data_IF_306359154669
#
_entry.id   IF_306359154669
#
_cell.length_a   1.000
_cell.length_b   1.000
_cell.length_c   1.000
_cell.angle_alpha   90.00
_cell.angle_beta   90.00
_cell.angle_gamma   90.00
#
_symmetry.space_group_name_H-M   'P 1'
#
loop_
_entity.id
_entity.type
_entity.pdbx_description
1 polymer ?
#
# COMPACT_ATOMS: atom_id res chain seq x y z
N UNK A 1 24.09 32.06 -9.51
CA UNK A 1 23.44 32.80 -8.55
C UNK A 1 21.92 32.18 -8.07
N UNK A 2 21.58 31.68 -7.30
CA UNK A 2 20.60 31.04 -7.13
C UNK A 2 19.17 31.54 -6.55
N UNK A 3 18.38 32.30 -7.44
CA UNK A 3 17.35 32.73 -6.52
C UNK A 3 16.69 32.60 -5.18
N UNK A 4 16.47 33.03 -3.73
CA UNK A 4 15.92 32.76 -2.96
C UNK A 4 14.23 33.10 -3.51
N UNK A 5 13.52 33.03 -2.74
CA UNK A 5 12.28 33.05 -2.57
C UNK A 5 11.56 32.93 -3.68
N UNK A 6 11.14 30.97 -4.34
CA UNK A 6 9.90 30.55 -4.69
C UNK A 6 10.06 29.27 -3.15
N UNK A 7 9.03 29.81 -1.86
CA UNK A 7 8.91 28.43 -1.21
C UNK A 7 7.85 27.56 -2.36
N UNK A 8 8.02 26.67 -2.70
CA UNK A 8 7.14 25.47 -3.04
C UNK A 8 6.21 25.59 -2.20
N UNK A 9 5.16 25.34 -2.41
CA UNK A 9 3.74 25.16 -1.54
C UNK A 9 3.95 23.64 -0.51
N UNK A 10 5.11 23.37 -1.58
CA UNK A 10 5.35 21.79 -0.24
C UNK A 10 5.57 22.28 1.18
N UNK A 11 4.83 22.12 2.08
CA UNK A 11 5.24 22.13 3.44
C UNK A 11 6.42 21.14 3.93
N UNK A 12 7.16 20.24 3.38
CA UNK A 12 8.01 19.14 3.32
C UNK A 12 9.03 19.06 2.65
N UNK A 13 10.28 19.50 2.49
CA UNK A 13 11.75 19.58 1.95
C UNK A 13 12.45 18.23 1.14
N UNK A 14 12.21 17.20 1.81
CA UNK A 14 12.86 15.84 1.35
C UNK A 14 12.67 14.68 0.55
N UNK A 15 13.03 14.49 -0.70
CA UNK A 15 12.41 13.55 -1.68
C UNK A 15 12.74 12.08 -0.70
N UNK A 16 12.02 10.80 -1.49
CA UNK A 16 12.83 10.10 -0.80
C UNK A 16 14.18 9.01 -1.63
N UNK A 17 14.63 8.59 -1.45
CA UNK A 17 16.33 7.94 -2.02
C UNK A 17 16.05 7.48 -3.30
N UNK A 18 14.63 6.87 -3.39
CA UNK A 18 13.95 6.11 -4.84
C UNK A 18 12.84 6.10 -4.80
N UNK A 19 11.95 6.14 -6.00
CA UNK A 19 10.77 6.07 -6.69
C UNK A 19 9.69 5.25 -5.51
N UNK A 20 8.83 5.86 -5.21
CA UNK A 20 7.97 5.40 -4.04
C UNK A 20 7.25 3.49 -4.01
N UNK A 21 7.19 3.79 -5.11
CA UNK A 21 6.99 2.03 -5.54
C UNK A 21 7.96 1.29 -5.46
N UNK A 22 9.36 1.70 -5.36
CA UNK A 22 10.34 0.63 -4.94
C UNK A 22 10.84 0.67 -3.24
N UNK A 23 10.39 1.69 -2.67
CA UNK A 23 10.48 2.01 -1.18
C UNK A 23 9.76 0.77 -0.29
N UNK A 24 10.90 0.06 0.72
CA UNK A 24 10.51 -0.91 1.36
C UNK A 24 9.47 -0.77 1.92
N UNK A 25 8.61 -0.67 2.11
CA UNK A 25 6.85 -1.02 2.91
C UNK A 25 7.21 -0.41 4.23
N UNK A 26 7.65 -1.30 5.07
CA UNK A 26 8.35 -0.25 6.01
C UNK A 26 8.66 1.38 6.55
N UNK A 27 9.39 1.19 5.52
CA UNK A 27 9.60 2.57 5.49
C UNK A 27 8.63 3.64 5.19
N UNK A 28 8.10 3.54 4.19
CA UNK A 28 6.37 3.81 3.86
C UNK A 28 5.57 3.71 5.37
N UNK A 29 5.52 2.59 5.83
CA UNK A 29 5.10 2.87 6.78
C UNK A 29 5.42 3.59 8.20
N UNK A 30 6.69 4.02 8.51
CA UNK A 30 7.40 4.50 9.19
C UNK A 30 6.58 6.43 8.55
N UNK A 31 6.69 6.77 7.54
CA UNK A 31 6.02 8.12 7.32
C UNK A 31 4.85 8.34 7.69
N UNK A 32 4.25 7.03 6.91
CA UNK A 32 2.69 6.91 6.62
C UNK A 32 2.28 7.19 8.55
N UNK A 33 2.69 6.77 9.07
CA UNK A 33 1.87 6.84 10.55
C UNK A 33 1.76 8.18 11.52
N UNK A 34 3.06 8.87 10.68
CA UNK A 34 3.19 10.05 11.16
C UNK A 34 2.12 11.31 10.47
N UNK A 35 2.52 11.01 9.22
CA UNK A 35 1.10 11.72 8.87
C UNK A 35 0.07 11.59 9.12
N UNK A 36 -0.72 10.71 9.30
CA UNK A 36 -1.99 10.14 9.50
C UNK A 36 -1.92 10.49 11.09
N UNK A 37 -1.32 10.55 12.06
CA UNK A 37 -1.22 10.76 13.36
C UNK A 37 -1.44 12.69 13.25
N UNK A 38 -0.37 13.24 12.21
CA UNK A 38 -0.82 14.67 12.46
C UNK A 38 -2.46 14.88 11.89
N UNK A 39 -2.65 14.12 11.10
CA UNK A 39 -3.98 14.02 10.31
C UNK A 39 -5.34 14.55 10.89
N UNK A 40 -4.95 13.17 12.23
CA UNK A 40 -6.33 13.24 13.13
C UNK A 40 -5.82 13.79 14.36
N UNK A 41 -5.09 14.32 14.61
CA UNK A 41 -4.64 15.72 15.91
C UNK A 41 -4.84 17.04 15.11
N UNK A 42 -4.69 17.26 14.21
CA UNK A 42 -5.82 18.08 13.11
C UNK A 42 -7.43 18.17 13.24
N UNK A 43 -7.72 16.90 12.80
CA UNK A 43 -9.44 16.36 13.24
C UNK A 43 -9.72 16.72 14.61
N UNK A 44 -9.00 16.07 15.22
CA UNK A 44 -8.93 16.12 16.86
C UNK A 44 -9.41 17.45 17.26
N UNK A 45 -8.28 18.53 17.20
CA UNK A 45 -8.17 19.75 17.51
C UNK A 45 -9.57 20.64 16.66
N UNK A 46 -9.92 20.42 15.42
CA UNK A 46 -10.98 20.93 14.93
C UNK A 46 -12.35 20.86 15.65
N UNK A 47 -12.60 19.44 17.07
CA UNK A 47 -13.87 19.13 17.36
C UNK A 47 -13.81 20.20 18.74
N UNK A 48 -15.22 20.38 19.40
CA UNK A 48 -15.67 21.57 20.11
C UNK A 48 -14.55 21.12 21.44
N UNK A 49 -13.85 19.90 21.99
CA UNK A 49 -13.48 20.00 23.10
C UNK A 49 -12.09 19.60 23.08
N UNK A 50 -11.25 20.99 23.57
CA UNK A 50 -9.94 21.03 23.39
C UNK A 50 -8.99 20.05 24.63
N UNK A 51 -9.96 19.74 25.65
CA UNK A 51 -9.05 19.50 26.80
C UNK A 51 -8.03 17.99 26.34
N UNK A 52 -7.08 18.44 26.82
CA UNK A 52 -5.37 17.40 26.70
C UNK A 52 -6.04 15.51 26.74
N UNK A 53 -6.82 15.61 27.47
CA UNK A 53 -7.20 14.47 27.94
C UNK A 53 -8.14 13.64 26.91
N UNK A 54 -9.25 14.54 26.57
CA UNK A 54 -9.84 14.49 25.74
C UNK A 54 -9.26 13.82 24.31
N UNK A 55 -8.59 14.91 23.72
CA UNK A 55 -7.96 14.73 22.21
C UNK A 55 -7.23 13.84 22.21
N UNK A 56 -6.81 13.46 23.60
CA UNK A 56 -5.55 12.15 22.99
C UNK A 56 -6.45 10.89 23.33
N UNK A 57 -7.59 10.50 23.75
CA UNK A 57 -8.44 9.71 23.90
C UNK A 57 -9.29 9.48 22.30
N UNK A 58 -9.39 10.66 22.34
CA UNK A 58 -10.34 10.34 20.78
C UNK A 58 -9.76 10.31 19.68
N UNK A 59 -7.62 10.78 19.48
CA UNK A 59 -7.13 10.70 18.24
C UNK A 59 -6.74 8.67 18.55
N UNK A 60 -7.03 8.33 19.46
CA UNK A 60 -6.87 6.86 20.42
C UNK A 60 -7.74 6.15 19.21
N UNK A 61 -8.94 6.52 19.44
CA UNK A 61 -10.14 5.89 18.65
C UNK A 61 -9.87 5.76 16.91
N UNK A 62 -9.28 6.02 16.27
CA UNK A 62 -8.50 6.48 14.89
C UNK A 62 -6.94 5.97 14.75
N UNK A 63 -6.01 6.03 15.69
CA UNK A 63 -5.19 5.80 14.90
C UNK A 63 -4.56 4.14 16.22
N UNK A 64 -4.88 3.90 16.69
CA UNK A 64 -5.09 2.61 17.19
C UNK A 64 -4.56 1.27 15.88
N UNK A 65 -4.16 0.36 16.35
CA UNK A 65 -3.65 -0.95 15.15
C UNK A 65 -5.55 -1.34 14.77
N UNK A 66 -5.95 -1.33 15.50
CA UNK A 66 -7.59 -2.23 15.44
C UNK A 66 -8.23 -1.15 14.66
N UNK A 67 -8.43 -0.08 15.26
CA UNK A 67 -8.64 1.26 13.94
C UNK A 67 -8.80 1.55 12.71
N UNK A 68 -7.06 0.95 12.82
CA UNK A 68 -6.42 1.38 10.84
C UNK A 68 -6.96 0.15 10.47
N UNK A 69 -6.76 -0.83 10.93
CA UNK A 69 -7.70 -2.10 10.30
C UNK A 69 -8.81 -1.67 9.83
N UNK A 70 -9.17 -1.91 10.89
CA UNK A 70 -11.09 -1.32 10.51
C UNK A 70 -11.14 -0.64 9.35
N UNK A 71 -10.60 0.19 9.20
CA UNK A 71 -10.42 1.94 8.42
C UNK A 71 -9.99 0.93 7.22
N UNK A 72 -8.75 0.38 6.76
CA UNK A 72 -7.95 0.24 5.71
C UNK A 72 -9.43 -1.54 4.93
N UNK A 73 -9.70 -1.59 6.00
CA UNK A 73 -11.03 -2.93 5.07
C UNK A 73 -12.11 -1.99 4.36
N UNK A 74 -12.77 -1.13 5.24
CA UNK A 74 -13.45 -0.35 4.41
C UNK A 74 -13.18 0.23 3.07
N UNK A 75 -12.10 0.67 3.04
CA UNK A 75 -11.27 1.24 1.86
C UNK A 75 -11.44 0.03 0.75
N UNK A 76 -10.67 -0.66 1.34
CA UNK A 76 -10.37 -1.62 0.23
C UNK A 76 -11.32 -1.53 -1.04
N UNK A 77 -12.35 -1.25 -1.13
CA UNK A 77 -13.42 -1.00 -2.40
C UNK A 77 -12.92 0.08 -3.23
N UNK A 78 -12.64 1.36 -2.38
CA UNK A 78 -12.37 2.26 -3.41
C UNK A 78 -10.91 2.82 -3.49
N UNK A 79 -10.04 1.44 -3.70
CA UNK A 79 -8.31 1.54 -3.98
C UNK A 79 -8.78 1.25 -5.46
N UNK A 80 -7.69 2.05 -5.92
CA UNK A 80 -6.69 1.54 -7.34
C UNK A 80 -6.25 -0.06 -7.54
N UNK A 81 -5.66 -0.58 -8.62
CA UNK A 81 -4.83 -2.05 -8.62
C UNK A 81 -4.23 -1.27 -7.61
N UNK A 82 -2.96 -0.27 -7.83
CA UNK A 82 -1.58 0.22 -7.50
C UNK A 82 -1.80 0.37 -6.03
N UNK A 83 -2.66 0.75 -5.73
CA UNK A 83 -2.98 1.50 -4.49
C UNK A 83 -3.07 0.05 -3.24
N UNK A 84 -3.63 -1.11 -4.29
CA UNK A 84 -4.61 -2.38 -3.78
C UNK A 84 -2.91 -3.15 -3.90
N UNK A 85 -2.18 -3.04 -4.52
CA UNK A 85 -0.26 -3.57 -4.73
C UNK A 85 0.27 -2.97 -3.65
N UNK A 86 0.11 -1.91 -3.05
CA UNK A 86 0.71 -1.47 -2.26
C UNK A 86 0.34 -1.27 -0.49
N UNK A 87 -0.83 -1.84 -0.39
CA UNK A 87 -1.47 -2.05 0.74
C UNK A 87 -0.65 -3.72 0.74
N UNK A 88 -1.46 -4.66 -0.21
CA UNK A 88 -0.50 -6.32 -0.68
C UNK A 88 0.58 -6.25 0.04
N UNK A 89 1.72 -5.32 -0.32
CA UNK A 89 3.02 -5.19 0.02
C UNK A 89 3.21 -4.70 1.96
N UNK A 90 2.56 -3.70 2.30
CA UNK A 90 2.73 -3.72 3.36
C UNK A 90 2.52 -4.27 4.47
N UNK A 91 0.71 -5.39 3.94
CA UNK A 91 0.11 -6.35 4.79
C UNK A 91 1.53 -7.70 5.14
N UNK A 92 2.15 -8.24 3.90
CA UNK A 92 3.20 -8.53 3.74
C UNK A 92 4.46 -8.58 4.52
N UNK A 93 4.73 -7.34 4.75
CA UNK A 93 5.95 -7.13 5.23
C UNK A 93 6.43 -7.43 6.64
N UNK A 94 7.12 -7.95 6.88
CA UNK A 94 7.55 -8.78 8.51
C UNK A 94 8.40 -7.58 9.22
N UNK A 95 7.78 -7.49 9.98
CA UNK A 95 8.58 -6.67 11.34
C UNK A 95 8.92 -7.99 12.28
N UNK A 96 10.16 -7.71 12.62
CA UNK A 96 10.74 -9.26 13.44
C UNK A 96 10.28 -9.53 14.32
N UNK A 97 9.25 -9.25 15.02
CA UNK A 97 8.70 -9.23 16.31
C UNK A 97 7.59 -10.56 16.13
N UNK A 98 7.26 -11.49 17.11
CA UNK A 98 6.25 -12.52 17.21
C UNK A 98 5.15 -11.99 18.13
N UNK A 99 3.98 -10.98 17.46
CA UNK A 99 2.98 -11.33 17.93
C UNK A 99 2.25 -11.96 18.14
N UNK A 100 0.78 -12.05 18.99
CA UNK A 100 -0.38 -13.76 19.59
C UNK A 100 -1.43 -13.07 18.15
N UNK A 101 -1.66 -14.67 17.47
CA UNK A 101 -1.47 -15.04 16.35
C UNK A 101 -2.67 -13.74 15.88
N UNK A 102 -3.67 -13.24 16.49
CA UNK A 102 -5.41 -12.00 16.39
C UNK A 102 -4.65 -10.95 16.18
N UNK A 103 -3.46 -10.30 17.16
CA UNK A 103 -2.76 -9.42 17.06
C UNK A 103 -1.98 -9.16 15.88
N UNK A 104 -1.71 -10.25 15.74
CA UNK A 104 -0.75 -10.27 14.28
C UNK A 104 -1.25 -9.89 13.07
N UNK A 105 -2.59 -10.46 12.44
CA UNK A 105 -3.06 -9.94 11.65
C UNK A 105 -3.97 -8.26 11.50
N UNK A 106 -4.45 -8.05 12.69
CA UNK A 106 -5.17 -6.68 12.73
C UNK A 106 -3.08 -5.70 12.80
N UNK A 107 -2.56 -5.95 13.59
CA UNK A 107 -1.46 -5.45 13.09
C UNK A 107 -0.39 -5.29 11.41
N UNK A 108 -0.70 -6.43 10.59
CA UNK A 108 -0.45 -6.38 9.45
C UNK A 108 -1.10 -5.30 8.43
N UNK A 109 -2.58 -5.36 9.14
CA UNK A 109 -3.63 -4.32 8.30
C UNK A 109 -3.05 -3.04 8.38
N UNK A 110 -3.00 -2.82 9.64
CA UNK A 110 -2.52 -1.17 10.13
C UNK A 110 -1.11 -1.25 9.54
N UNK A 111 0.02 -1.87 9.51
CA UNK A 111 0.95 -1.71 8.69
C UNK A 111 0.64 -1.36 6.86
N UNK A 112 -0.30 -2.08 6.84
CA UNK A 112 -0.44 -1.73 5.18
C UNK A 112 -1.21 -0.31 4.73
N UNK A 113 -1.75 -0.26 5.95
CA UNK A 113 -2.80 1.65 5.95
C UNK A 113 -1.66 2.11 6.16
N UNK A 114 -0.94 2.13 6.93
CA UNK A 114 0.44 3.09 6.84
C UNK A 114 1.05 3.56 5.91
N UNK A 115 1.88 2.55 5.17
CA UNK A 115 2.10 1.89 3.95
C UNK A 115 1.73 2.35 2.90
N UNK A 116 0.15 2.40 2.78
CA UNK A 116 -0.48 3.27 1.98
C UNK A 116 -0.69 4.83 1.99
N UNK A 117 -0.58 5.15 2.80
CA UNK A 117 -0.73 6.59 3.67
C UNK A 117 1.09 7.10 3.08
N UNK A 118 1.54 6.94 3.50
CA UNK A 118 3.22 7.26 3.20
C UNK A 118 3.52 7.18 1.70
N UNK A 119 3.11 5.66 0.90
CA UNK A 119 3.14 6.02 -0.36
C UNK A 119 2.29 6.87 -1.44
N UNK A 120 0.96 7.69 -0.71
CA UNK A 120 0.57 8.53 -1.63
C UNK A 120 1.28 9.90 -1.21
N UNK A 121 1.71 9.53 0.27
CA UNK A 121 2.65 11.29 0.84
C UNK A 121 3.90 11.87 -0.09
N UNK A 122 4.46 10.38 -0.64
CA UNK A 122 6.04 10.72 -1.22
C UNK A 122 5.60 10.33 -2.96
N UNK A 123 3.86 9.98 -3.21
CA UNK A 123 3.65 10.40 -4.51
C UNK A 123 2.84 11.57 -4.42
N UNK A 124 3.08 12.46 -3.85
CA UNK A 124 2.61 13.79 -3.89
C UNK A 124 1.52 13.69 -4.29
N UNK A 125 0.68 12.67 -4.50
CA UNK A 125 -0.79 12.10 -4.50
C UNK A 125 -1.84 12.94 -4.03
N UNK A 126 -1.59 14.35 -2.94
CA UNK A 126 -1.98 14.94 -1.45
C UNK A 126 -3.60 15.07 -2.10
N UNK A 127 -4.37 15.19 -2.85
CA UNK A 127 -5.64 15.43 -2.95
C UNK A 127 -6.16 13.67 -2.86
N UNK A 128 -5.44 12.63 -3.66
CA UNK A 128 -6.02 11.18 -3.38
C UNK A 128 -5.31 11.18 -1.10
N UNK A 129 -4.44 11.28 -0.73
CA UNK A 129 -4.05 11.46 0.05
C UNK A 129 -4.98 11.93 1.21
N UNK A 130 -5.45 12.76 0.70
CA UNK A 130 -6.65 13.39 1.23
C UNK A 130 -7.86 12.87 1.54
N UNK A 131 -8.38 12.71 0.66
CA UNK A 131 -9.92 11.63 0.24
C UNK A 131 -9.32 10.51 0.80
N UNK A 132 -8.94 9.38 0.86
CA UNK A 132 -8.37 8.31 1.72
C UNK A 132 -8.27 8.31 3.11
N UNK A 133 -7.62 9.61 3.56
CA UNK A 133 -7.77 10.29 5.30
C UNK A 133 -8.66 10.66 5.45
N UNK A 134 -9.89 11.43 4.53
CA UNK A 134 -11.02 11.63 5.08
C UNK A 134 -12.07 10.71 5.16
N UNK A 135 -12.25 9.48 4.50
CA UNK A 135 -12.83 8.66 4.49
C UNK A 135 -12.45 7.62 5.20
N UNK A 136 -11.42 7.84 5.92
CA UNK A 136 -10.92 6.95 7.05
C UNK A 136 -11.10 7.32 8.18
N UNK A 137 -12.21 8.39 8.40
CA UNK A 137 -12.90 9.11 9.67
C UNK A 137 -14.27 8.09 9.68
N UNK A 138 -15.22 7.69 8.85
CA UNK A 138 -16.28 7.42 8.73
C UNK A 138 -16.10 5.79 8.26
N UNK A 139 -15.71 4.76 8.49
CA UNK A 139 -15.47 3.48 7.88
C UNK A 139 -16.47 2.92 7.83
N UNK A 140 -17.49 3.05 8.72
CA UNK A 140 -19.08 1.90 8.83
C UNK A 140 -19.93 2.77 7.66
N UNK A 141 -19.93 3.72 7.49
CA UNK A 141 -20.66 4.88 6.29
C UNK A 141 -20.06 4.22 4.82
N UNK A 142 -18.90 3.62 4.31
CA UNK A 142 -18.26 3.37 3.19
C UNK A 142 -18.81 1.68 3.30
N UNK A 143 -18.55 0.99 4.39
CA UNK A 143 -19.20 -0.32 4.54
C UNK A 143 -20.39 -0.42 3.81
N UNK A 144 -21.49 0.33 5.05
CA UNK A 144 -22.80 0.36 4.44
C UNK A 144 -23.23 1.15 2.83
N UNK A 145 -22.58 1.67 2.35
CA UNK A 145 -22.74 2.31 0.91
C UNK A 145 -22.33 1.13 0.56
N UNK A 146 -21.23 0.60 0.62
CA UNK A 146 -20.63 -0.52 -0.87
C UNK A 146 -21.57 -1.46 -0.75
N UNK A 147 -21.92 -2.33 0.62
CA UNK A 147 -23.18 -3.39 0.88
C UNK A 147 -24.16 -2.81 0.59
N UNK A 148 -24.51 -1.45 0.06
CA UNK A 148 -26.02 -1.52 -0.26
C UNK A 148 -26.45 -0.83 -2.09
N UNK A 149 -25.18 -1.42 -2.75
CA UNK A 149 -25.03 -1.44 -4.41
C UNK A 149 -25.02 -2.78 -4.94
N UNK A 150 -26.81 -3.44 -5.53
CA UNK A 150 -26.48 -4.35 -5.89
C UNK A 150 -25.34 -3.93 -7.32
N UNK A 151 -24.50 -5.31 -7.40
CA UNK A 151 -23.64 -5.46 -8.67
C UNK A 151 -24.16 -5.53 -9.83
N UNK A 152 -23.91 -4.26 -10.59
CA UNK A 152 -24.36 -3.84 -11.59
C UNK A 152 -23.71 -4.46 -12.60
N UNK A 153 -24.01 -5.91 -13.51
CA UNK A 153 -23.73 -5.98 -14.74
C UNK A 153 -22.25 -7.03 -14.43
N UNK A 154 -22.88 -8.28 -13.64
CA UNK A 154 -22.46 -9.45 -14.48
C UNK A 154 -23.10 -9.96 -16.15
N UNK A 155 -22.83 -8.95 -17.17
CA UNK A 155 -23.03 -8.88 -18.45
C UNK A 155 -22.48 -10.34 -19.18
N UNK A 156 -23.81 -11.26 -19.38
CA UNK A 156 -24.05 -12.60 -20.12
C UNK A 156 -22.73 -12.82 -21.22
N UNK A 157 -21.22 -13.66 -20.83
CA UNK A 157 -20.37 -14.05 -22.04
C UNK A 157 -21.87 -15.72 -22.80
N UNK A 158 -22.48 -15.59 -23.50
CA UNK A 158 -22.87 -17.02 -23.94
C UNK A 158 -22.02 -16.96 -25.23
N UNK A 159 -21.37 -18.15 -25.70
CA UNK A 159 -20.78 -18.70 -26.97
C UNK A 159 -21.96 -19.45 -27.24
N UNK A 160 -23.16 -18.78 -28.65
CA UNK A 160 -23.89 -19.57 -28.91
C UNK A 160 -22.97 -20.52 -29.95
N UNK A 161 -23.27 -21.93 -30.11
CA UNK A 161 -22.37 -22.21 -31.18
C UNK A 161 -22.57 -22.81 -32.60
N UNK A 162 -21.87 -23.62 -33.08
CA UNK A 162 -22.20 -24.66 -34.21
C UNK A 162 -20.95 -25.45 -34.32
N UNK A 163 -21.28 -26.65 -34.41
CA UNK A 163 -20.59 -27.89 -35.00
C UNK A 163 -20.09 -28.06 -36.31
N UNK A 164 -19.04 -28.12 -36.56
CA UNK A 164 -18.67 -29.17 -37.84
C UNK A 164 -17.33 -29.79 -38.32
N UNK A 165 -16.44 -30.76 -38.48
CA UNK A 165 -15.19 -30.80 -39.59
C UNK A 165 -14.27 -31.69 -38.31
N UNK A 166 -14.17 -32.73 -38.97
CA UNK A 166 -13.19 -33.80 -38.84
C UNK A 166 -12.04 -33.58 -40.07
N UNK A 167 -10.70 -33.26 -39.21
CA UNK A 167 -9.33 -33.90 -40.38
C UNK A 167 -8.24 -34.19 -39.22
N UNK A 168 -7.51 -35.99 -39.81
CA UNK A 168 -6.70 -35.75 -39.36
C UNK A 168 -5.27 -35.26 -40.19
N UNK A 169 -4.19 -35.12 -39.28
CA UNK A 169 -3.04 -35.45 -40.23
C UNK A 169 -2.07 -35.49 -39.11
N UNK A 170 -1.06 -36.67 -38.94
CA UNK A 170 -0.15 -36.89 -38.50
C UNK A 170 1.41 -36.40 -38.55
N UNK A 171 2.35 -36.70 -37.77
CA UNK A 171 3.74 -37.23 -38.05
C UNK A 171 4.71 -35.51 -38.54
N UNK A 172 5.96 -35.20 -38.07
CA UNK A 172 6.92 -35.85 -37.01
C UNK A 172 8.15 -35.22 -37.35
N UNK A 173 8.79 -35.49 -36.57
CA UNK A 173 10.28 -35.62 -35.91
C UNK A 173 10.83 -34.24 -36.22
N UNK A 174 12.22 -33.85 -35.70
CA UNK A 174 13.55 -34.84 -35.15
C UNK A 174 14.35 -33.63 -34.31
N UNK A 175 15.19 -33.57 -32.98
CA UNK A 175 16.38 -32.98 -33.01
C UNK A 175 16.57 -31.69 -32.31
N UNK A 176 17.20 -31.65 -31.33
CA UNK A 176 18.37 -32.66 -30.59
C UNK A 176 19.34 -31.53 -30.23
N UNK A 177 19.54 -31.37 -28.79
CA UNK A 177 20.61 -32.05 -27.58
C UNK A 177 21.81 -30.86 -28.06
N UNK A 178 22.21 -29.88 -26.63
CA UNK A 178 23.16 -30.65 -26.37
C UNK A 178 24.33 -29.40 -26.65
N UNK A 179 25.15 -28.92 -25.75
CA UNK A 179 26.05 -28.46 -24.35
C UNK A 179 26.52 -27.71 -24.34
N UNK A 180 26.71 -27.43 -22.72
CA UNK A 180 28.21 -26.51 -22.35
C UNK A 180 29.24 -25.80 -22.63
N UNK A 181 29.02 -24.87 -22.36
CA UNK A 181 30.65 -24.36 -21.57
C UNK A 181 31.41 -23.26 -21.91
N UNK A 182 32.09 -22.58 -20.69
CA UNK A 182 32.41 -22.55 -19.48
C UNK A 182 32.67 -20.75 -18.96
N UNK A 183 33.10 -20.47 -17.97
CA UNK A 183 33.83 -19.09 -17.58
C UNK A 183 35.13 -19.35 -17.36
N UNK A 184 35.89 -19.27 -17.26
CA UNK A 184 36.86 -18.94 -16.11
C UNK A 184 36.97 -17.71 -15.04
N UNK A 185 37.46 -18.06 -13.96
CA UNK A 185 37.49 -17.54 -13.04
C UNK A 185 38.35 -16.17 -12.06
N UNK A 186 38.46 -15.94 -11.42
CA UNK A 186 39.64 -14.75 -10.73
C UNK A 186 38.97 -13.62 -11.16
N UNK A 187 39.31 -12.43 -9.67
CA UNK A 187 39.91 -13.06 -8.59
C UNK A 187 39.35 -11.42 -7.89
N UNK A 188 39.11 -12.13 -6.04
CA UNK A 188 39.25 -10.57 -5.40
C UNK A 188 40.49 -9.93 -4.87
N UNK A 189 40.69 -9.04 -4.23
CA UNK A 189 41.32 -8.99 -3.01
C UNK A 189 40.74 -8.03 -1.90
N UNK A 190 39.92 -8.69 -0.76
CA UNK A 190 41.06 -8.97 0.88
C UNK A 190 40.92 -7.40 0.78
N UNK A 191 40.08 -7.00 2.43
CA UNK A 191 40.13 -7.23 3.61
C UNK A 191 40.82 -5.28 3.73
N UNK A 192 40.27 -4.68 4.66
CA UNK A 192 40.44 -3.50 5.94
C UNK A 192 40.37 -2.35 5.22
N UNK A 193 38.98 -1.42 5.90
CA UNK A 193 39.26 -0.57 6.99
C UNK A 193 38.38 -0.51 8.30
N UNK A 194 38.55 -0.97 9.73
CA UNK A 194 37.77 -0.38 10.78
C UNK A 194 38.19 0.74 11.01
N UNK A 195 37.21 1.75 10.72
CA UNK A 195 37.74 3.29 12.23
C UNK A 195 36.06 3.59 12.17
#
# INVERSE_FOLDING_TARGET
MNSPDKLSPQLFRYPPSQKPELLNPLVLAYVGDAVYEMFIRQYVISMPSQRPNHLHRTATRYVSAKAQSRALQALLPLLTEEETNIVKRGRNAKSGSTAKNADVLEYRHSTAFETLIGYLYYKQAYERLNYIMQASLEPEKIAALTASQPEAGAASNQPGGTDTGMEKIQAGVSGGTKASESAPDRQAPSDANKL
#
